data_IF_772830851890
#
_entry.id   IF_772830851890
#
_cell.length_a   1.000
_cell.length_b   1.000
_cell.length_c   1.000
_cell.angle_alpha   90.00
_cell.angle_beta   90.00
_cell.angle_gamma   90.00
#
_symmetry.space_group_name_H-M   'P 1'
#
loop_
_entity.id
_entity.type
_entity.pdbx_description
1 polymer ?
#
# COMPACT_ATOMS: atom_id res chain seq x y z
N UNK A 1 10.37 -0.10 -2.42
CA UNK A 1 11.13 -1.08 -3.27
C UNK A 1 12.29 -1.37 -2.62
N UNK A 2 12.68 -3.10 -2.66
CA UNK A 2 13.85 -3.57 -2.32
C UNK A 2 14.25 -5.17 -2.84
N UNK A 3 14.56 -6.00 -2.18
CA UNK A 3 14.86 -7.20 -2.80
C UNK A 3 13.81 -8.15 -2.56
N UNK A 4 13.55 -8.81 -3.31
CA UNK A 4 12.14 -9.53 -4.23
C UNK A 4 12.58 -11.26 -3.92
N UNK A 5 12.11 -11.72 -2.62
CA UNK A 5 12.24 -13.13 -2.62
C UNK A 5 10.49 -14.22 -2.21
N UNK A 6 10.18 -13.32 -3.14
CA UNK A 6 8.92 -14.12 -3.29
C UNK A 6 8.74 -16.06 -3.00
N UNK A 7 9.75 -16.14 -4.61
CA UNK A 7 9.47 -17.10 -5.05
C UNK A 7 10.79 -18.13 -4.29
N UNK A 8 11.33 -17.44 -3.02
CA UNK A 8 12.12 -18.72 -2.39
C UNK A 8 11.55 -19.41 -0.98
N UNK A 9 10.06 -18.67 -0.67
CA UNK A 9 9.53 -18.66 1.07
C UNK A 9 8.45 -19.28 0.20
N UNK A 10 8.32 -19.72 -1.16
CA UNK A 10 7.09 -20.42 -1.20
C UNK A 10 5.75 -21.18 -0.43
N UNK A 11 7.19 -22.23 -0.28
CA UNK A 11 6.89 -23.27 0.56
C UNK A 11 6.39 -23.12 1.86
N UNK A 12 6.65 -22.18 2.80
CA UNK A 12 7.16 -21.67 4.24
C UNK A 12 6.32 -20.51 4.57
N UNK A 13 5.59 -19.67 3.52
CA UNK A 13 4.41 -18.97 3.75
C UNK A 13 3.19 -19.21 4.47
N UNK A 14 3.05 -18.49 5.03
CA UNK A 14 1.40 -19.06 5.81
C UNK A 14 0.62 -17.57 5.93
N UNK A 15 -0.95 -17.80 5.27
CA UNK A 15 -1.76 -16.44 5.03
C UNK A 15 -2.01 -16.81 6.44
N UNK A 16 -2.93 -15.33 6.42
CA UNK A 16 -3.46 -14.55 7.16
C UNK A 16 -4.65 -13.93 6.87
N UNK A 17 -5.33 -13.99 7.73
CA UNK A 17 -6.80 -12.85 7.89
C UNK A 17 -6.61 -11.35 8.09
N UNK A 18 -7.14 -10.59 8.13
CA UNK A 18 -7.05 -9.58 8.61
C UNK A 18 -8.16 -9.68 10.14
N UNK A 19 -8.52 -10.18 10.22
CA UNK A 19 -9.08 -10.81 11.74
C UNK A 19 -8.04 -11.11 12.77
N UNK A 20 -7.29 -12.11 12.22
CA UNK A 20 -6.17 -12.53 13.45
C UNK A 20 -5.16 -10.65 13.26
N UNK A 21 -5.41 -10.01 12.58
CA UNK A 21 -4.44 -9.03 12.88
C UNK A 21 -5.01 -7.83 14.30
N UNK A 22 -6.31 -8.05 14.56
CA UNK A 22 -7.10 -6.92 15.10
C UNK A 22 -6.41 -6.99 16.51
N UNK A 23 -6.14 -5.27 17.17
CA UNK A 23 -5.72 -5.57 18.57
C UNK A 23 -3.47 -5.37 18.62
N UNK A 24 -3.57 -5.97 17.03
CA UNK A 24 -2.14 -5.45 16.69
C UNK A 24 -1.41 -4.70 16.53
N UNK A 25 -0.76 -4.34 17.28
CA UNK A 25 0.56 -3.12 16.58
C UNK A 25 1.58 -3.10 15.30
N UNK A 26 0.76 -2.92 14.30
CA UNK A 26 1.96 -2.82 13.25
C UNK A 26 2.72 -1.78 12.59
N UNK A 27 4.24 -2.29 12.12
CA UNK A 27 4.91 -0.64 11.85
C UNK A 27 4.59 -1.16 10.37
N UNK A 28 4.60 0.08 9.98
CA UNK A 28 5.02 0.11 8.24
C UNK A 28 5.56 0.70 7.51
N UNK A 29 6.69 0.19 6.63
CA UNK A 29 7.59 1.18 6.03
C UNK A 29 6.60 2.08 5.40
N UNK A 30 7.11 3.94 5.55
CA UNK A 30 6.61 4.45 4.89
C UNK A 30 6.64 4.43 3.75
N UNK A 31 8.38 4.63 3.38
CA UNK A 31 8.12 4.85 1.75
C UNK A 31 7.88 3.50 0.80
N UNK A 32 8.08 2.32 0.93
CA UNK A 32 7.40 1.54 0.29
C UNK A 32 5.89 1.45 0.24
N UNK A 33 5.37 1.91 1.07
CA UNK A 33 4.14 2.08 1.14
C UNK A 33 3.47 3.64 0.28
N UNK A 34 3.91 4.52 0.59
CA UNK A 34 3.86 6.12 -0.47
C UNK A 34 4.51 5.01 -1.80
N UNK A 35 5.43 4.34 -2.61
CA UNK A 35 5.54 3.79 -4.05
C UNK A 35 4.49 2.67 -3.83
N UNK A 36 3.88 2.06 -3.20
CA UNK A 36 2.76 1.30 -3.50
C UNK A 36 1.14 2.47 -4.20
N UNK A 37 1.52 3.09 -3.15
CA UNK A 37 0.18 4.23 -3.47
C UNK A 37 0.18 4.47 -5.02
N UNK A 38 1.68 5.27 -5.03
CA UNK A 38 1.80 5.26 -6.35
C UNK A 38 1.64 4.43 -7.66
N UNK A 39 1.70 3.24 -7.01
CA UNK A 39 1.26 1.92 -8.50
C UNK A 39 0.37 2.11 -8.44
N UNK A 40 -0.75 1.84 -7.71
CA UNK A 40 -1.44 1.26 -7.59
C UNK A 40 -2.53 2.03 -7.72
N UNK A 41 -2.35 3.37 -7.09
CA UNK A 41 -3.91 4.39 -7.15
C UNK A 41 -3.73 5.56 -8.48
N UNK A 42 -4.75 4.51 -8.78
CA UNK A 42 -4.92 5.66 -10.86
C UNK A 42 -6.13 5.56 -11.09
N UNK A 43 -6.32 6.81 -12.23
CA UNK A 43 -7.51 6.90 -12.85
C UNK A 43 -7.92 5.98 -13.58
N UNK A 44 -9.00 5.46 -14.25
CA UNK A 44 -9.33 4.50 -15.07
C UNK A 44 -8.40 4.25 -16.47
N UNK A 45 -7.75 5.43 -16.65
CA UNK A 45 -7.14 5.80 -17.67
C UNK A 45 -5.79 4.92 -17.67
N UNK A 46 -5.31 4.90 -16.19
CA UNK A 46 -4.38 4.06 -15.70
C UNK A 46 -2.88 5.71 -15.31
N UNK A 47 -3.65 6.86 -15.62
CA UNK A 47 -2.94 8.09 -15.08
C UNK A 47 -3.35 8.20 -13.71
N UNK A 48 -1.74 8.90 -12.72
CA UNK A 48 -2.17 8.88 -11.10
C UNK A 48 -3.14 10.22 -10.78
N UNK A 49 -3.61 10.18 -9.69
CA UNK A 49 -4.69 11.38 -9.02
C UNK A 49 -3.83 12.39 -9.38
N UNK A 50 -4.13 13.70 -9.75
CA UNK A 50 -3.55 14.73 -9.44
C UNK A 50 -4.82 15.75 -9.05
N UNK A 51 -3.87 16.84 -8.44
CA UNK A 51 -5.06 17.94 -8.21
C UNK A 51 -5.17 19.56 -9.11
N UNK A 52 -5.50 20.30 -9.13
CA UNK A 52 -5.90 21.16 -9.60
C UNK A 52 -4.75 21.82 -10.27
N UNK A 53 -3.53 21.69 -9.88
CA UNK A 53 -2.40 22.13 -9.72
C UNK A 53 -1.06 21.41 -10.49
N UNK A 54 -2.08 20.31 -11.04
CA UNK A 54 -1.20 19.30 -11.66
C UNK A 54 -0.15 18.49 -10.81
N UNK A 55 -0.18 18.53 -9.54
CA UNK A 55 0.75 17.78 -8.28
C UNK A 55 0.06 16.31 -8.47
N UNK A 56 0.38 15.37 -8.27
CA UNK A 56 0.63 14.09 -7.67
C UNK A 56 -0.31 14.10 -6.66
N UNK A 57 -1.51 13.35 -6.40
CA UNK A 57 -1.85 13.08 -5.03
C UNK A 57 -2.27 11.57 -4.65
N UNK A 58 -1.98 10.33 -5.40
CA UNK A 58 -2.23 9.06 -5.37
C UNK A 58 -1.84 8.62 -3.83
N UNK A 59 -0.36 9.11 -3.82
CA UNK A 59 -0.09 8.91 -2.50
C UNK A 59 -0.13 9.29 -0.71
N UNK A 60 -1.38 10.46 -0.98
CA UNK A 60 -2.20 10.82 -0.03
C UNK A 60 -3.46 10.59 0.02
N UNK A 61 -3.95 9.88 -0.86
CA UNK A 61 -5.28 9.47 -1.36
C UNK A 61 -4.85 7.65 -0.53
N UNK A 62 -4.09 7.14 -1.27
CA UNK A 62 -3.63 5.88 -0.33
C UNK A 62 -3.09 5.99 1.07
N UNK A 63 -2.42 6.79 1.85
CA UNK A 63 -2.18 7.11 3.24
C UNK A 63 -3.58 7.17 3.96
N UNK A 64 -4.33 8.25 3.39
CA UNK A 64 -6.14 8.46 4.12
C UNK A 64 -6.04 7.34 4.59
N UNK A 65 -6.76 6.77 2.90
CA UNK A 65 -8.20 5.96 2.98
C UNK A 65 -7.49 4.52 3.38
N UNK A 66 -6.42 4.01 3.38
CA UNK A 66 -5.59 2.82 3.64
C UNK A 66 -5.41 2.53 5.37
N UNK A 67 -4.93 4.30 6.00
CA UNK A 67 -5.19 4.18 7.23
C UNK A 67 -5.99 3.78 7.98
N UNK A 68 -7.28 4.38 7.40
CA UNK A 68 -8.61 4.52 8.12
C UNK A 68 -9.17 3.06 7.84
N UNK A 69 -8.74 2.11 7.00
CA UNK A 69 -9.41 1.05 6.68
C UNK A 69 -8.63 0.09 7.31
N UNK A 70 -6.95 0.48 8.32
CA UNK A 70 -6.53 -0.64 8.96
C UNK A 70 -7.01 -0.43 10.09
N UNK A 71 -7.73 0.70 10.86
CA UNK A 71 -8.35 1.27 11.74
C UNK A 71 -9.49 0.42 12.69
#
# INVERSE_FOLDING_TARGET
>A
MGVDLADLVDEVKREISFAELKGKKVSIDAYNALYQFLAAIRQPDGTPLIDKSGRVTSHLSGLFYRTINLL
#
